data_IF_767815580908
#
_entry.id   IF_767815580908
#
_cell.length_a   1.000
_cell.length_b   1.000
_cell.length_c   1.000
_cell.angle_alpha   90.00
_cell.angle_beta   90.00
_cell.angle_gamma   90.00
#
_symmetry.space_group_name_H-M   'P 1'
#
loop_
_entity.id
_entity.type
_entity.pdbx_description
1 polymer ?
#
# COMPACT_ATOMS: atom_id res chain seq x y z
N UNK A 1 -7.00 -10.46 -6.00
CA UNK A 1 -6.56 -10.48 -4.91
C UNK A 1 -6.17 -9.39 -4.26
N UNK A 2 -6.27 -8.68 -2.99
CA UNK A 2 -5.54 -7.32 -2.67
C UNK A 2 -4.28 -7.75 -2.58
N UNK A 3 -3.23 -6.66 -2.89
CA UNK A 3 -1.69 -6.70 -2.84
C UNK A 3 -1.36 -5.88 -2.00
N UNK A 4 -0.35 -5.78 -0.91
CA UNK A 4 0.42 -5.27 -0.16
C UNK A 4 1.92 -5.43 -0.64
N UNK A 5 2.09 -3.82 -0.44
CA UNK A 5 3.68 -3.60 -1.19
C UNK A 5 4.49 -3.34 0.41
N UNK A 6 4.11 -2.81 1.33
CA UNK A 6 4.61 -2.96 2.69
C UNK A 6 4.01 -2.85 3.78
N UNK A 7 4.63 -3.81 4.96
CA UNK A 7 3.93 -3.79 6.08
C UNK A 7 5.04 -2.34 7.26
N UNK A 8 4.91 -1.39 7.44
CA UNK A 8 5.83 -0.68 7.94
C UNK A 8 5.27 -0.43 9.80
N UNK A 9 6.03 -1.05 10.58
CA UNK A 9 6.35 -0.76 11.18
C UNK A 9 6.93 0.24 12.26
N UNK A 10 6.31 0.62 13.42
CA UNK A 10 6.44 1.89 14.45
C UNK A 10 6.70 3.61 13.68
N UNK A 11 5.34 3.45 12.77
CA UNK A 11 4.88 4.84 11.97
C UNK A 11 4.79 5.74 12.99
N UNK A 12 5.34 7.00 12.81
CA UNK A 12 4.63 8.12 14.56
C UNK A 12 4.26 9.23 13.30
N UNK A 13 3.76 9.28 11.93
CA UNK A 13 3.67 10.55 11.07
C UNK A 13 2.14 9.73 10.45
N UNK A 14 1.81 8.79 10.69
CA UNK A 14 0.35 8.24 9.76
C UNK A 14 -0.71 8.31 11.21
N UNK A 15 -0.68 9.10 11.75
CA UNK A 15 -1.88 8.95 12.98
C UNK A 15 -1.54 9.10 14.21
N UNK A 16 -2.69 9.34 15.30
CA UNK A 16 -2.24 9.13 16.42
C UNK A 16 -1.42 8.04 17.14
N UNK A 17 -0.48 8.10 18.09
CA UNK A 17 0.59 7.35 18.49
C UNK A 17 1.76 6.50 17.86
N UNK A 18 1.98 5.20 17.94
CA UNK A 18 2.59 4.54 17.36
C UNK A 18 1.90 3.28 16.55
N UNK A 19 2.04 3.40 14.73
CA UNK A 19 0.82 3.13 14.34
C UNK A 19 2.17 1.97 13.17
N UNK A 20 1.41 0.61 13.00
CA UNK A 20 1.69 -0.02 11.83
C UNK A 20 0.67 0.33 10.86
N UNK A 21 1.64 0.69 9.66
CA UNK A 21 1.24 1.14 8.38
C UNK A 21 0.95 -0.04 7.58
N UNK A 22 0.07 -0.51 6.72
CA UNK A 22 0.05 -1.46 6.08
C UNK A 22 -0.15 -0.59 4.19
N UNK A 23 0.84 -0.48 3.39
CA UNK A 23 0.34 -0.05 2.16
C UNK A 23 0.04 -0.81 1.04
N UNK A 24 -1.26 -0.99 0.77
CA UNK A 24 -1.66 -1.32 -0.47
C UNK A 24 -1.43 -0.85 -1.77
N UNK A 25 -1.21 -2.06 -2.78
CA UNK A 25 -0.98 -1.86 -4.14
C UNK A 25 -2.02 -1.39 -4.65
N UNK A 26 -2.23 -0.78 -6.07
CA UNK A 26 -2.92 -0.15 -6.61
C UNK A 26 -3.58 1.44 -6.17
N UNK A 27 -3.77 1.96 -7.13
CA UNK A 27 -4.31 3.00 -7.16
C UNK A 27 -5.21 3.71 -8.44
N UNK A 28 -6.07 4.48 -8.37
CA UNK A 28 -7.03 4.95 -9.84
C UNK A 28 -6.33 6.17 -10.39
N UNK A 29 -5.47 6.96 -9.44
CA UNK A 29 -4.74 8.15 -9.47
C UNK A 29 -3.42 7.59 -9.89
N UNK A 30 -3.03 8.61 -10.79
CA UNK A 30 -1.31 8.71 -11.65
C UNK A 30 -0.65 10.36 -10.56
N UNK A 31 -0.79 10.63 -9.76
CA UNK A 31 -0.10 11.79 -9.14
C UNK A 31 1.17 12.21 -9.26
N UNK A 32 1.90 13.07 -9.77
CA UNK A 32 3.27 13.66 -10.35
C UNK A 32 3.84 13.28 -8.97
N UNK A 33 3.08 13.60 -7.91
CA UNK A 33 4.16 13.65 -6.66
C UNK A 33 3.93 12.78 -5.70
N UNK A 34 3.79 11.44 -6.23
CA UNK A 34 2.97 10.61 -5.36
C UNK A 34 4.61 9.55 -4.52
N UNK A 35 4.14 9.97 -3.19
CA UNK A 35 5.06 9.13 -2.26
C UNK A 35 6.00 7.72 -2.35
N UNK A 36 4.52 7.08 -2.86
CA UNK A 36 4.37 5.80 -3.10
C UNK A 36 3.96 4.87 -4.88
N UNK A 37 5.40 5.38 -5.65
CA UNK A 37 4.68 5.34 -6.91
C UNK A 37 4.76 3.50 -7.23
N UNK A 38 5.22 3.28 -6.33
CA UNK A 38 5.61 1.49 -6.61
C UNK A 38 3.84 0.86 -6.50
N UNK A 39 2.82 1.72 -5.51
CA UNK A 39 1.52 1.16 -5.35
C UNK A 39 0.51 1.82 -6.56
N UNK A 40 1.08 2.53 -7.69
CA UNK A 40 -0.12 2.72 -8.59
C UNK A 40 -0.37 1.69 -9.18
N UNK A 41 0.25 0.79 -9.32
CA UNK A 41 -0.19 -0.44 -9.97
C UNK A 41 -0.99 -1.37 -9.64
N UNK A 42 -2.58 -2.12 -10.23
CA UNK A 42 -3.19 -3.22 -9.28
C UNK A 42 -2.46 -4.09 -9.31
N UNK A 43 -1.42 -4.63 -10.40
CA UNK A 43 -0.80 -5.79 -10.50
C UNK A 43 0.40 -5.71 -9.96
N UNK A 44 0.80 -7.12 -9.31
CA UNK A 44 2.57 -7.34 -9.00
C UNK A 44 3.40 -7.06 -10.29
N UNK A 45 4.34 -6.42 -9.82
CA UNK A 45 5.47 -6.10 -10.89
C UNK A 45 7.31 -6.20 -9.90
N UNK A 46 7.96 -6.66 -10.93
CA UNK A 46 9.28 -6.47 -10.62
C UNK A 46 9.79 -5.44 -10.58
N UNK A 47 10.71 -4.49 -9.46
CA UNK A 47 11.00 -3.30 -9.61
C UNK A 47 12.79 -3.69 -8.89
N UNK A 48 13.43 -3.19 -9.29
CA UNK A 48 15.06 -2.78 -9.12
C UNK A 48 15.63 -1.43 -8.65
N UNK A 49 16.39 -1.27 -7.94
CA UNK A 49 17.30 -0.10 -7.72
C UNK A 49 18.39 0.19 -8.86
N UNK A 50 17.65 1.09 -10.19
CA UNK A 50 18.62 1.53 -10.74
C UNK A 50 20.29 2.18 -10.56
N UNK A 51 20.30 2.85 -9.42
CA UNK A 51 21.46 3.61 -9.12
C UNK A 51 22.11 2.06 -8.42
N UNK A 52 21.48 1.41 -7.76
CA UNK A 52 22.85 0.15 -7.14
C UNK A 52 22.66 -1.09 -7.79
N UNK A 53 22.39 -1.10 -8.80
CA UNK A 53 22.46 -1.78 -9.98
C UNK A 53 24.03 -2.22 -10.65
N UNK A 54 24.66 -2.92 -10.60
CA UNK A 54 25.82 -3.22 -10.88
C UNK A 54 26.45 -3.31 -12.52
N UNK A 55 25.33 -4.03 -12.95
CA UNK A 55 25.17 -4.29 -14.37
C UNK A 55 25.75 -5.78 -14.70
N UNK A 56 25.70 -6.68 -13.91
CA UNK A 56 26.66 -8.19 -13.50
C UNK A 56 25.99 -8.95 -14.42
N UNK A 57 24.67 -8.57 -15.06
CA UNK A 57 23.48 -9.58 -16.27
C UNK A 57 23.33 -11.00 -15.54
N UNK A 58 23.08 -10.90 -14.20
CA UNK A 58 22.69 -12.57 -13.47
C UNK A 58 21.45 -12.12 -13.72
N UNK A 59 20.49 -12.05 -14.00
CA UNK A 59 18.75 -11.43 -13.91
C UNK A 59 18.12 -11.72 -14.89
N UNK A 60 19.39 -11.19 -16.26
CA UNK A 60 19.15 -11.65 -17.56
C UNK A 60 19.55 -13.25 -17.59
N UNK A 61 20.50 -13.72 -17.20
CA UNK A 61 21.42 -15.63 -17.63
C UNK A 61 20.13 -16.35 -16.94
N UNK A 62 19.73 -15.61 -15.36
CA UNK A 62 18.25 -16.45 -14.99
C UNK A 62 17.02 -16.36 -15.12
N UNK A 63 16.69 -15.46 -15.91
CA UNK A 63 15.34 -15.80 -16.69
C UNK A 63 14.92 -16.34 -17.35
N UNK A 64 14.40 -17.78 -17.04
CA UNK A 64 13.73 -18.92 -18.02
C UNK A 64 12.94 -18.57 -19.33
N UNK A 65 12.13 -17.44 -18.78
CA UNK A 65 11.26 -16.53 -19.93
C UNK A 65 12.33 -15.81 -21.15
N UNK A 66 13.30 -15.74 -20.96
CA UNK A 66 14.06 -14.44 -21.11
C UNK A 66 13.56 -13.11 -21.53
N UNK A 67 12.74 -12.83 -20.41
CA UNK A 67 11.98 -11.43 -20.25
C UNK A 67 13.00 -10.21 -19.52
N UNK A 68 14.23 -10.59 -19.26
CA UNK A 68 15.42 -9.19 -19.08
C UNK A 68 16.56 -9.86 -19.96
N UNK A 69 16.53 -8.44 -20.17
CA UNK A 69 17.79 -8.17 -21.33
C UNK A 69 18.72 -7.09 -20.60
N UNK A 70 19.96 -7.28 -21.70
CA UNK A 70 20.89 -6.06 -20.88
C UNK A 70 21.13 -5.34 -22.54
N UNK A 71 20.94 -3.74 -21.68
CA UNK A 71 21.15 -2.74 -22.37
C UNK A 71 21.56 -1.74 -22.46
N UNK A 72 23.02 -1.45 -22.35
CA UNK A 72 23.80 -0.35 -21.90
C UNK A 72 24.36 -0.72 -20.89
N UNK A 73 24.29 -1.76 -20.50
CA UNK A 73 25.05 -2.54 -19.08
C UNK A 73 23.87 -2.25 -18.20
N UNK A 74 22.48 -1.89 -18.45
CA UNK A 74 21.31 -2.11 -17.46
C UNK A 74 20.49 -3.33 -17.98
N UNK A 75 20.00 -3.71 -17.13
CA UNK A 75 18.94 -4.93 -17.30
C UNK A 75 17.69 -4.22 -17.99
N UNK A 76 16.88 -4.76 -18.92
CA UNK A 76 15.85 -3.94 -19.20
C UNK A 76 14.55 -5.56 -19.20
N UNK A 77 13.61 -5.15 -18.77
CA UNK A 77 12.55 -6.30 -18.59
C UNK A 77 11.43 -6.04 -19.71
N UNK A 78 11.37 -6.90 -20.19
CA UNK A 78 10.10 -7.20 -21.00
C UNK A 78 8.72 -7.40 -20.06
N UNK A 79 7.86 -6.85 -19.73
CA UNK A 79 6.71 -6.97 -18.64
C UNK A 79 5.67 -7.94 -19.27
N UNK A 80 5.35 -8.37 -20.87
CA UNK A 80 4.99 -9.38 -21.52
C UNK A 80 5.04 -10.86 -21.20
N UNK A 81 6.54 -10.79 -21.53
CA UNK A 81 7.39 -12.25 -20.96
C UNK A 81 7.54 -12.47 -19.50
N UNK A 82 7.39 -11.66 -18.57
CA UNK A 82 7.48 -11.72 -17.15
C UNK A 82 6.42 -12.93 -16.63
N UNK A 83 6.71 -14.17 -15.70
CA UNK A 83 5.81 -14.35 -15.58
C UNK A 83 5.94 -14.61 -13.41
N UNK A 84 6.62 -13.32 -13.20
CA UNK A 84 6.97 -12.97 -11.75
C UNK A 84 7.16 -14.11 -11.01
N UNK A 85 8.42 -15.22 -11.73
CA UNK A 85 8.66 -16.42 -11.14
C UNK A 85 10.04 -16.35 -9.61
N UNK A 86 10.46 -14.97 -9.71
CA UNK A 86 11.02 -14.63 -8.99
C UNK A 86 12.76 -14.92 -8.41
N UNK A 87 12.92 -15.40 -9.47
CA UNK A 87 14.23 -16.29 -10.53
C UNK A 87 15.09 -14.92 -10.16
N UNK A 88 15.02 -14.05 -10.82
CA UNK A 88 16.13 -12.43 -10.85
C UNK A 88 16.05 -12.00 -9.87
N UNK A 89 15.12 -11.74 -8.43
CA UNK A 89 15.18 -11.65 -7.18
C UNK A 89 16.27 -12.50 -6.29
N UNK A 90 15.91 -13.86 -6.03
CA UNK A 90 16.75 -14.75 -5.28
C UNK A 90 17.97 -14.42 -5.67
N UNK A 91 18.55 -14.59 -7.57
CA UNK A 91 19.43 -14.48 -7.65
C UNK A 91 20.58 -13.48 -7.93
N UNK A 92 19.37 -12.23 -7.19
CA UNK A 92 20.34 -11.32 -7.52
C UNK A 92 21.58 -10.61 -6.57
N UNK A 93 22.87 -10.62 -7.09
CA UNK A 93 24.20 -10.03 -5.93
C UNK A 93 24.06 -8.78 -5.24
N UNK A 94 22.96 -8.07 -5.69
CA UNK A 94 22.95 -7.06 -4.83
C UNK A 94 21.58 -6.81 -3.98
N UNK A 95 21.07 -7.48 -4.01
CA UNK A 95 19.35 -7.62 -3.69
C UNK A 95 18.95 -6.36 -3.90
N UNK A 96 18.87 -6.22 -5.11
CA UNK A 96 18.27 -4.71 -5.53
C UNK A 96 16.80 -5.13 -6.10
N UNK A 97 16.49 -6.38 -6.72
CA UNK A 97 15.10 -6.95 -6.85
C UNK A 97 14.47 -7.55 -6.14
N UNK A 98 13.27 -6.58 -6.48
CA UNK A 98 11.75 -7.32 -5.62
C UNK A 98 10.71 -7.53 -6.47
N UNK A 99 9.68 -8.39 -6.05
CA UNK A 99 8.36 -8.39 -7.06
C UNK A 99 7.80 -7.53 -5.48
N UNK A 100 7.29 -6.43 -6.33
CA UNK A 100 6.43 -5.75 -5.17
C UNK A 100 4.79 -5.64 -5.43
N UNK A 101 4.41 -6.47 -4.33
CA UNK A 101 2.50 -6.98 -3.82
C UNK A 101 2.70 -8.09 -3.51
N UNK A 102 2.90 -8.33 -2.20
CA UNK A 102 1.98 -10.19 -1.72
C UNK A 102 0.90 -9.84 -1.28
N UNK A 103 0.24 -11.16 -1.59
CA UNK A 103 -1.04 -11.10 -1.14
C UNK A 103 -1.27 -11.74 0.35
N UNK A 104 -1.91 -11.03 1.01
CA UNK A 104 -1.84 -11.47 2.68
C UNK A 104 -3.01 -12.27 2.85
N UNK A 105 -3.55 -13.35 3.13
CA UNK A 105 -4.90 -13.76 3.69
C UNK A 105 -5.10 -12.84 5.20
N UNK A 106 -6.66 -12.25 5.29
CA UNK A 106 -6.95 -11.57 6.08
C UNK A 106 -6.56 -12.40 7.45
N UNK A 107 -6.46 -13.25 8.16
CA UNK A 107 -6.00 -13.86 8.99
C UNK A 107 -4.65 -13.35 9.61
N UNK A 108 -3.30 -13.71 8.46
CA UNK A 108 -2.66 -13.92 8.42
C UNK A 108 -1.78 -12.07 8.92
N UNK A 109 -2.47 -11.48 7.77
CA UNK A 109 -1.97 -10.04 8.26
C UNK A 109 -2.48 -9.19 9.46
N UNK A 110 -3.43 -9.80 10.01
CA UNK A 110 -4.00 -9.18 11.38
C UNK A 110 -3.23 -9.90 12.28
N UNK A 111 -2.69 -10.95 12.18
CA UNK A 111 -2.09 -12.23 13.06
C UNK A 111 -0.54 -11.00 12.84
N UNK A 112 0.00 -10.22 11.96
CA UNK A 112 1.11 -9.65 12.05
C UNK A 112 1.19 -8.30 12.41
N UNK A 113 -0.05 -7.90 12.29
CA UNK A 113 -0.57 -6.32 13.18
C UNK A 113 -0.46 -6.49 14.44
N UNK A 114 -1.00 -7.61 15.27
CA UNK A 114 -1.45 -7.83 16.65
C UNK A 114 -0.10 -8.08 17.58
N UNK A 115 1.71 -8.08 16.21
CA UNK A 115 2.47 -8.47 17.30
C UNK A 115 3.00 -7.00 17.70
N UNK A 116 2.58 -6.20 17.28
CA UNK A 116 2.96 -4.51 17.87
C UNK A 116 1.59 -3.93 18.69
N UNK A 117 0.77 -4.75 19.19
CA UNK A 117 -0.27 -4.09 20.53
C UNK A 117 0.08 -3.74 21.74
N UNK A 118 1.30 -3.84 21.57
CA UNK A 118 1.69 -3.61 23.04
C UNK A 118 2.24 -2.19 22.77
N UNK A 119 2.88 -1.74 21.51
CA UNK A 119 2.88 0.09 21.56
C UNK A 119 1.25 0.45 21.11
N UNK A 120 0.63 -0.01 20.27
CA UNK A 120 -0.64 0.41 20.50
C UNK A 120 -1.26 1.03 21.72
N UNK A 121 -1.21 0.54 22.73
CA UNK A 121 -1.99 0.37 23.88
C UNK A 121 -1.42 1.52 24.40
N UNK A 122 0.38 1.42 24.39
CA UNK A 122 1.32 2.29 25.33
C UNK A 122 1.27 3.85 24.74
N UNK A 123 0.78 4.38 23.77
CA UNK A 123 1.03 5.41 22.78
C UNK A 123 0.05 5.94 22.52
N UNK A 124 -1.39 4.97 22.34
CA UNK A 124 -2.66 5.28 21.63
C UNK A 124 -2.65 5.67 20.43
N UNK A 125 -1.63 4.59 19.72
CA UNK A 125 -1.97 4.15 18.77
C UNK A 125 -3.01 3.10 17.85
N UNK A 126 -2.22 2.32 16.84
CA UNK A 126 -3.07 1.30 16.26
C UNK A 126 -2.45 1.12 14.69
N UNK A 127 -3.48 0.67 13.71
CA UNK A 127 -3.02 0.45 12.62
C UNK A 127 -3.47 1.55 11.12
N UNK A 128 -2.94 1.88 10.77
CA UNK A 128 -2.83 2.91 9.04
C UNK A 128 -2.99 1.56 8.10
N UNK A 129 -4.08 2.04 7.05
CA UNK A 129 -4.07 1.14 5.75
C UNK A 129 -3.82 2.35 5.21
N UNK A 130 -2.84 2.32 4.21
CA UNK A 130 -2.58 3.17 3.46
C UNK A 130 -2.29 2.58 1.74
N UNK A 131 -1.14 3.17 1.09
CA UNK A 131 -0.50 2.82 0.28
C UNK A 131 -0.68 3.76 -0.88
N UNK A 132 -1.63 2.34 -2.11
CA UNK A 132 -2.23 3.41 -3.49
C UNK A 132 -3.82 4.25 -2.69
N UNK A 133 -4.71 3.07 -3.11
CA UNK A 133 -5.93 3.88 -2.39
C UNK A 133 -6.89 2.51 -2.01
N UNK A 134 -6.91 2.35 -0.62
CA UNK A 134 -7.37 1.41 0.27
C UNK A 134 -8.31 1.19 -0.01
N UNK A 135 -9.45 2.24 -0.45
CA UNK A 135 -10.66 2.11 -0.55
C UNK A 135 -11.04 1.75 -2.21
N UNK A 136 -9.97 1.41 -2.95
CA UNK A 136 -10.26 0.91 -4.56
C UNK A 136 -10.21 -0.34 -4.23
N UNK A 137 -9.80 -0.97 -3.14
CA UNK A 137 -9.51 -2.24 -2.48
C UNK A 137 -10.78 -3.36 -2.69
N UNK A 138 -10.73 -4.50 -2.67
CA UNK A 138 -12.18 -4.95 -2.53
C UNK A 138 -12.64 -5.11 -0.69
N UNK A 139 -13.98 -4.58 -1.00
CA UNK A 139 -14.81 -3.68 0.14
C UNK A 139 -14.58 -4.89 1.07
N UNK A 140 -14.81 -6.54 0.72
CA UNK A 140 -14.85 -7.53 1.50
C UNK A 140 -13.80 -8.07 2.28
N UNK A 141 -12.45 -7.34 1.64
CA UNK A 141 -11.64 -7.67 1.76
C UNK A 141 -10.78 -6.76 3.81
N UNK A 142 -10.89 -5.27 2.83
CA UNK A 142 -11.04 -4.31 3.76
C UNK A 142 -11.70 -4.31 4.92
N UNK A 143 -12.96 -4.75 4.78
CA UNK A 143 -13.88 -4.78 6.22
C UNK A 143 -13.65 -5.85 6.78
N UNK A 144 -13.12 -7.05 6.19
CA UNK A 144 -13.11 -7.92 7.27
C UNK A 144 -11.37 -7.97 8.35
N UNK A 145 -10.53 -6.81 7.42
CA UNK A 145 -9.42 -6.80 8.27
C UNK A 145 -10.13 -5.39 9.24
N UNK A 146 -10.93 -4.34 8.91
CA UNK A 146 -11.24 -3.39 9.99
C UNK A 146 -12.21 -4.16 11.52
N UNK A 147 -13.05 -5.18 10.63
CA UNK A 147 -13.63 -5.91 11.91
C UNK A 147 -13.09 -6.94 12.68
N UNK A 148 -12.11 -7.20 11.87
CA UNK A 148 -10.67 -7.68 12.90
C UNK A 148 -10.27 -6.58 13.94
N UNK A 149 -9.73 -6.47 13.62
CA UNK A 149 -8.77 -4.96 14.10
C UNK A 149 -9.80 -4.55 15.49
N UNK A 150 -11.23 -3.62 15.11
CA UNK A 150 -11.72 -3.62 16.12
C UNK A 150 -12.61 -4.62 16.94
N UNK A 151 -12.51 -5.83 16.80
CA UNK A 151 -12.72 -6.66 17.93
C UNK A 151 -11.22 -6.75 18.79
N UNK A 152 -10.20 -6.80 18.13
CA UNK A 152 -8.67 -6.64 19.19
C UNK A 152 -8.95 -4.84 20.03
N UNK A 153 -9.79 -4.15 19.66
CA UNK A 153 -10.17 -2.61 20.21
C UNK A 153 -8.40 -2.13 19.92
N UNK A 154 -8.07 -2.28 18.91
CA UNK A 154 -6.78 -1.37 17.82
C UNK A 154 -8.02 -0.46 17.29
N UNK A 155 -7.20 0.87 17.68
CA UNK A 155 -7.28 1.97 16.59
C UNK A 155 -7.14 1.74 14.76
N UNK A 156 -8.31 2.16 14.18
CA UNK A 156 -7.93 2.16 12.74
C UNK A 156 -8.13 3.38 12.25
N UNK A 157 -7.08 3.84 11.56
CA UNK A 157 -7.22 4.99 10.87
C UNK A 157 -7.01 4.43 9.12
N UNK A 158 -7.74 5.24 8.41
CA UNK A 158 -7.57 4.77 6.59
C UNK A 158 -7.06 6.07 5.90
N UNK A 159 -5.88 6.17 4.98
CA UNK A 159 -5.25 7.37 4.56
C UNK A 159 -6.07 6.81 3.05
N UNK A 160 -6.66 7.59 2.25
CA UNK A 160 -7.26 8.00 1.13
C UNK A 160 -6.96 9.32 0.03
N UNK A 161 -6.99 8.97 -0.63
CA UNK A 161 -7.60 9.90 -1.44
C UNK A 161 -8.96 10.23 -1.34
N UNK A 162 -9.73 9.56 -1.35
CA UNK A 162 -11.44 9.48 -1.06
C UNK A 162 -11.81 9.92 -2.68
N UNK A 163 -11.22 8.82 -4.05
CA UNK A 163 -11.72 9.13 -5.17
C UNK A 163 -12.10 7.59 -5.92
N UNK A 164 -13.28 7.30 -4.94
CA UNK A 164 -13.67 6.15 -5.19
C UNK A 164 -15.13 6.59 -4.64
N UNK A 165 -16.48 5.56 -5.39
CA UNK A 165 -17.66 5.68 -4.61
C UNK A 165 -18.27 5.93 -3.46
N UNK A 166 -18.97 6.67 -2.69
CA UNK A 166 -19.40 6.69 -1.25
C UNK A 166 -19.60 5.54 -0.72
N UNK A 167 -20.34 4.75 -1.27
CA UNK A 167 -20.83 3.13 -0.79
C UNK A 167 -19.59 2.31 -0.30
N UNK A 168 -18.64 2.77 -0.51
CA UNK A 168 -17.65 1.61 -0.08
C UNK A 168 -17.13 2.06 1.45
N UNK A 169 -17.14 3.56 1.51
CA UNK A 169 -17.27 4.56 2.33
C UNK A 169 -18.01 3.90 3.33
N UNK A 170 -19.46 4.04 3.57
CA UNK A 170 -20.51 3.65 3.85
C UNK A 170 -19.99 3.03 4.85
N UNK A 171 -19.83 1.49 4.12
CA UNK A 171 -19.45 0.46 4.33
C UNK A 171 -18.53 -0.11 5.95
N UNK A 172 -17.61 0.82 5.99
CA UNK A 172 -16.94 0.61 6.58
C UNK A 172 -17.00 1.50 8.03
N UNK A 173 -17.61 2.47 7.76
CA UNK A 173 -17.62 4.10 8.48
C UNK A 173 -17.73 3.19 10.30
N UNK A 174 -18.17 2.54 10.57
CA UNK A 174 -18.53 1.89 11.92
C UNK A 174 -17.70 1.41 12.20
N UNK A 175 -16.12 0.91 11.96
CA UNK A 175 -15.03 0.26 12.30
C UNK A 175 -13.78 1.39 12.17
N UNK A 176 -14.13 2.45 12.02
CA UNK A 176 -12.67 3.24 11.59
C UNK A 176 -13.12 4.66 12.25
N UNK A 177 -11.89 4.51 13.37
CA UNK A 177 -11.49 5.79 13.86
C UNK A 177 -11.18 7.04 13.28
N UNK A 178 -10.24 6.93 11.64
CA UNK A 178 -9.58 8.01 12.03
C UNK A 178 -9.98 7.84 10.40
N UNK A 179 -10.07 9.13 9.42
CA UNK A 179 -9.82 9.26 7.59
C UNK A 179 -8.67 10.60 7.53
N UNK A 180 -7.42 9.91 7.09
CA UNK A 180 -6.47 10.76 6.56
C UNK A 180 -7.06 11.19 5.34
N UNK A 181 -6.90 12.28 4.99
CA UNK A 181 -7.43 12.68 3.36
C UNK A 181 -6.60 13.74 2.60
N UNK A 182 -5.61 12.68 2.03
CA UNK A 182 -5.08 13.50 0.66
C UNK A 182 -6.24 14.36 0.05
N UNK A 183 -6.41 15.54 -0.37
CA UNK A 183 -6.44 17.40 -0.64
C UNK A 183 -7.04 16.51 -2.16
N UNK A 184 -8.40 15.43 -2.09
CA UNK A 184 -9.07 15.26 -3.47
C UNK A 184 -10.59 16.15 -3.47
N UNK A 185 -10.96 17.57 -3.12
CA UNK A 185 -11.92 17.88 -3.10
C UNK A 185 -13.29 17.95 -2.33
N UNK A 186 -13.63 18.72 -1.85
CA UNK A 186 -14.34 19.37 -0.25
C UNK A 186 -15.69 17.99 0.10
N UNK A 187 -16.13 17.72 -1.20
CA UNK A 187 -17.39 16.36 -0.75
C UNK A 187 -17.35 15.07 0.03
N UNK A 188 -16.23 14.78 0.12
CA UNK A 188 -16.01 13.40 0.69
C UNK A 188 -15.85 14.28 2.32
N UNK A 189 -15.22 15.21 2.48
CA UNK A 189 -14.86 15.84 4.17
C UNK A 189 -16.20 16.03 4.39
N UNK A 190 -17.28 16.51 4.08
CA UNK A 190 -18.69 17.36 4.66
C UNK A 190 -19.25 15.88 5.14
N UNK A 191 -19.15 14.82 4.20
CA UNK A 191 -19.93 14.07 4.83
C UNK A 191 -19.24 12.63 5.87
N UNK A 192 -17.94 12.43 6.10
CA UNK A 192 -17.31 12.76 6.84
C UNK A 192 -17.93 12.92 8.40
N UNK A 193 -17.29 14.46 8.32
CA UNK A 193 -18.16 15.26 9.72
C UNK A 193 -19.10 15.18 9.93
N UNK A 194 -20.46 15.55 9.20
CA UNK A 194 -22.01 14.47 9.20
C UNK A 194 -22.29 13.21 10.09
N UNK A 195 -21.26 12.28 9.95
CA UNK A 195 -21.24 11.21 11.04
C UNK A 195 -20.19 11.04 11.87
N UNK A 196 -19.86 12.15 12.38
CA UNK A 196 -19.12 11.90 13.85
C UNK A 196 -17.55 11.64 13.55
N UNK A 197 -17.42 11.15 12.22
CA UNK A 197 -15.92 10.49 12.12
C UNK A 197 -14.69 11.69 11.92
N UNK A 198 -13.53 11.65 13.22
CA UNK A 198 -12.33 12.36 12.56
C UNK A 198 -11.65 12.53 11.45
N UNK A 199 -11.93 13.44 11.04
CA UNK A 199 -10.84 13.57 9.21
C UNK A 199 -9.76 14.58 9.83
N UNK A 200 -8.90 14.16 9.30
CA UNK A 200 -7.58 14.91 9.01
C UNK A 200 -7.28 15.14 7.65
N UNK A 201 -6.99 16.58 7.50
CA UNK A 201 -7.03 16.74 5.52
C UNK A 201 -5.55 16.61 6.28
N UNK A 202 -4.80 16.25 4.88
CA UNK A 202 -3.32 16.20 4.65
C UNK A 202 -3.20 17.17 3.38
N UNK A 203 -3.22 18.13 3.62
CA UNK A 203 -2.85 19.22 2.30
C UNK A 203 -1.88 18.81 1.55
N UNK A 204 -2.63 18.19 -0.21
CA UNK A 204 -1.56 18.16 -1.52
C UNK A 204 -2.56 18.47 -2.01
N UNK A 205 -2.18 19.49 -3.03
CA UNK A 205 -3.00 19.03 -4.44
C UNK A 205 -2.51 18.18 -5.64
N UNK A 206 -3.47 17.14 -5.55
CA UNK A 206 -3.83 16.48 -6.77
C UNK A 206 -4.06 17.22 -8.35
N UNK A 207 -3.38 17.72 -9.07
CA UNK A 207 -3.95 18.75 -10.43
C UNK A 207 -3.41 17.44 -11.59
N UNK A 208 -3.89 16.57 -11.47
CA UNK A 208 -4.20 15.98 -12.86
C UNK A 208 -5.13 14.53 -12.86
N UNK A 209 -6.09 14.75 -13.65
CA UNK A 209 -6.86 13.66 -13.68
C UNK A 209 -6.63 13.48 -15.24
N UNK A 210 -6.20 12.52 -15.87
CA UNK A 210 -6.16 11.97 -17.28
C UNK A 210 -6.38 10.82 -17.27
#
# INVERSE_FOLDING_TARGET
MDLITNIQKYSIHDGDGIRTTVFFKGCPLKCVWCHNPETQRFEQEIQYDAEKCTGCGVCAKVCPNGAVTMEDGRPKLDKKLCKLCGKCENFCTQGIREIVGQEYPVKTLVKELMKDLMFYEQSGGGVTLSGGEVMAMSTDYVLAIAKALKKEEVSLTIDTCGYVPYEKFEAILPYVDTFSMGNVGGTAAEIFYKNGQKVVAVSGHCTSIS
#
